data_IF_563438298821
#
_entry.id   IF_563438298821
#
_cell.length_a   1.000
_cell.length_b   1.000
_cell.length_c   1.000
_cell.angle_alpha   90.00
_cell.angle_beta   90.00
_cell.angle_gamma   90.00
#
_symmetry.space_group_name_H-M   'P 1'
#
loop_
_entity.id
_entity.type
_entity.pdbx_description
1 polymer ?
#
# COMPACT_ATOMS: atom_id res chain seq x y z
N UNK A 1 2.76 22.76 -8.50
CA UNK A 1 4.24 22.10 -9.14
C UNK A 1 3.93 21.22 -9.14
N UNK A 2 4.48 20.93 -10.49
CA UNK A 2 4.79 19.19 -10.93
C UNK A 2 5.71 18.68 -10.41
N UNK A 3 5.64 17.38 -9.75
CA UNK A 3 6.92 16.57 -9.37
C UNK A 3 7.79 16.18 -9.95
N UNK A 4 7.42 16.55 -11.58
CA UNK A 4 8.63 15.64 -12.94
C UNK A 4 9.80 16.66 -12.45
N UNK A 5 8.88 17.99 -11.85
CA UNK A 5 10.56 19.10 -12.20
C UNK A 5 11.19 19.08 -10.74
N UNK A 6 11.11 18.59 -9.98
CA UNK A 6 12.00 18.12 -8.28
C UNK A 6 13.07 17.81 -8.54
N UNK A 7 14.47 18.29 -8.15
CA UNK A 7 15.52 17.12 -7.33
C UNK A 7 14.91 16.59 -6.87
N UNK A 8 15.86 15.56 -6.98
CA UNK A 8 16.02 14.19 -6.56
C UNK A 8 15.90 14.67 -4.99
N UNK A 9 16.71 15.43 -4.30
CA UNK A 9 16.73 15.77 -2.70
C UNK A 9 15.01 16.58 -2.41
N UNK A 10 14.49 17.38 -3.41
CA UNK A 10 13.52 17.74 -3.15
C UNK A 10 12.00 16.29 -3.14
N UNK A 11 12.32 15.34 -3.98
CA UNK A 11 11.60 14.11 -3.63
C UNK A 11 11.67 13.47 -2.53
N UNK A 12 13.16 13.66 -2.05
CA UNK A 12 13.59 13.13 -0.82
C UNK A 12 12.81 13.23 0.16
N UNK A 13 12.57 14.54 0.05
CA UNK A 13 12.12 15.70 1.32
C UNK A 13 10.71 15.55 1.47
N UNK A 14 10.09 15.14 0.24
CA UNK A 14 8.66 15.18 0.41
C UNK A 14 7.82 13.61 0.25
N UNK A 15 8.81 12.74 -0.08
CA UNK A 15 8.49 11.53 0.27
C UNK A 15 9.77 10.18 0.85
N UNK A 16 9.94 10.71 2.10
CA UNK A 16 11.03 9.92 2.97
C UNK A 16 10.91 8.56 2.87
N UNK A 17 12.39 8.55 3.09
CA UNK A 17 12.06 6.47 3.16
C UNK A 17 12.39 6.47 4.77
N UNK A 18 11.23 6.00 4.97
CA UNK A 18 10.89 5.85 7.05
C UNK A 18 10.65 4.03 6.79
N UNK A 19 11.09 3.46 7.66
CA UNK A 19 10.95 2.44 8.69
C UNK A 19 9.90 2.51 9.88
N UNK A 20 8.97 1.72 9.89
CA UNK A 20 8.00 2.04 11.40
C UNK A 20 7.96 0.53 11.66
N UNK A 21 7.55 0.17 12.76
CA UNK A 21 7.54 -1.13 13.47
C UNK A 21 5.96 -1.10 12.89
N UNK A 22 5.80 -2.74 12.68
CA UNK A 22 4.56 -3.19 12.72
C UNK A 22 3.15 -2.55 13.52
N UNK A 23 1.82 -1.83 12.88
CA UNK A 23 0.93 -0.98 13.45
C UNK A 23 -0.45 -2.06 12.92
N UNK A 24 -1.18 -2.51 13.44
CA UNK A 24 -2.39 -3.32 13.22
C UNK A 24 -3.24 -2.15 12.36
N UNK A 25 -2.94 -0.80 12.12
CA UNK A 25 -3.86 -0.02 10.88
C UNK A 25 -3.33 -0.56 9.36
N UNK A 26 -2.37 -1.51 9.39
CA UNK A 26 -2.05 -1.94 7.98
C UNK A 26 -3.18 -2.93 7.73
N UNK A 27 -3.38 -3.54 8.69
CA UNK A 27 -4.70 -4.54 8.19
C UNK A 27 -6.18 -4.07 8.02
N UNK A 28 -6.31 -2.79 8.70
CA UNK A 28 -7.23 -1.74 8.57
C UNK A 28 -7.36 -1.02 6.67
N UNK A 29 -6.34 -0.62 6.74
CA UNK A 29 -6.28 -0.13 5.54
C UNK A 29 -6.70 -0.87 4.26
N UNK A 30 -5.51 -2.17 4.82
CA UNK A 30 -6.15 -3.24 3.60
C UNK A 30 -7.44 -3.57 3.65
N UNK A 31 -8.08 -4.00 4.48
CA UNK A 31 -9.53 -4.18 4.77
C UNK A 31 -10.64 -3.20 3.99
N UNK A 32 -10.27 -1.81 4.22
CA UNK A 32 -10.76 -0.71 3.58
C UNK A 32 -10.78 -0.69 1.91
N UNK A 33 -9.40 -0.37 1.96
CA UNK A 33 -9.40 -0.81 0.26
C UNK A 33 -9.60 -1.79 -0.79
N UNK A 34 -9.84 -3.33 0.35
CA UNK A 34 -9.97 -4.39 -0.43
C UNK A 34 -11.87 -4.24 -0.58
N UNK A 35 -12.58 -3.83 0.28
CA UNK A 35 -13.69 -3.52 0.14
C UNK A 35 -14.09 -2.02 -1.03
N UNK A 36 -13.16 -1.23 -0.70
CA UNK A 36 -13.27 -0.65 -2.49
C UNK A 36 -13.03 -1.16 -3.61
N UNK A 37 -11.79 -2.51 -3.61
CA UNK A 37 -11.59 -2.88 -5.33
C UNK A 37 -12.15 -3.88 -5.52
N UNK A 38 -13.16 -4.38 -3.92
CA UNK A 38 -14.09 -5.47 -5.00
C UNK A 38 -15.56 -4.53 -5.06
N UNK A 39 -15.71 -3.51 -4.91
CA UNK A 39 -17.21 -2.68 -5.30
C UNK A 39 -16.72 -2.08 -6.73
N UNK A 40 -15.49 -2.15 -6.85
CA UNK A 40 -15.35 -1.07 -8.37
C UNK A 40 -14.97 -1.89 -9.45
N UNK A 41 -14.15 -3.64 -9.21
CA UNK A 41 -14.12 -4.07 -9.86
C UNK A 41 -15.33 -5.25 -10.11
N UNK A 42 -16.08 -5.73 -9.00
CA UNK A 42 -16.96 -6.70 -9.26
C UNK A 42 -16.38 -8.25 -9.63
N UNK A 43 -17.45 -8.44 -10.53
CA UNK A 43 -17.04 -9.84 -10.95
C UNK A 43 -15.85 -10.26 -11.82
N UNK A 44 -15.26 -9.07 -12.18
CA UNK A 44 -13.62 -8.91 -12.96
C UNK A 44 -12.75 -9.65 -11.67
N UNK A 45 -13.46 -9.76 -10.37
CA UNK A 45 -12.04 -9.88 -9.27
C UNK A 45 -12.68 -11.65 -9.17
N UNK A 46 -10.83 -12.47 -8.96
CA UNK A 46 -10.86 -13.60 -8.58
C UNK A 46 -10.34 -13.56 -7.10
N UNK A 47 -9.44 -12.79 -6.93
CA UNK A 47 -8.78 -12.67 -5.83
C UNK A 47 -8.22 -11.52 -5.02
N UNK A 48 -8.46 -10.78 -4.14
CA UNK A 48 -7.54 -9.73 -3.62
C UNK A 48 -6.22 -10.09 -2.24
N UNK A 49 -5.81 -10.08 -2.07
CA UNK A 49 -5.00 -10.11 -0.97
C UNK A 49 -4.16 -8.75 -0.28
N UNK A 50 -3.34 -9.10 0.85
CA UNK A 50 -2.65 -8.22 1.37
C UNK A 50 -1.06 -8.65 1.42
N UNK A 51 -0.27 -7.86 0.55
CA UNK A 51 0.84 -8.65 0.51
C UNK A 51 1.79 -7.61 0.92
N UNK A 52 3.50 -7.88 0.44
CA UNK A 52 4.55 -6.89 0.86
C UNK A 52 4.44 -7.23 2.72
N UNK A 53 5.39 -6.25 3.24
CA UNK A 53 5.88 -6.39 4.16
C UNK A 53 4.97 -5.91 5.28
N UNK A 54 3.96 -5.45 5.04
CA UNK A 54 2.73 -4.78 5.84
C UNK A 54 1.89 -5.53 5.89
N UNK A 55 1.83 -6.49 5.50
CA UNK A 55 1.38 -7.87 5.95
C UNK A 55 1.43 -8.29 6.72
N UNK A 56 3.29 -8.56 6.86
CA UNK A 56 3.77 -9.47 7.94
C UNK A 56 4.21 -9.02 9.36
N UNK A 57 3.70 -9.53 10.38
CA UNK A 57 3.99 -8.94 11.79
C UNK A 57 5.31 -8.98 12.24
N UNK A 58 5.63 -8.70 13.16
CA UNK A 58 6.85 -8.49 13.57
C UNK A 58 8.28 -7.44 12.72
N UNK A 59 7.84 -7.39 11.42
CA UNK A 59 9.05 -6.65 10.87
C UNK A 59 8.86 -5.43 10.51
N UNK A 60 10.26 -4.59 10.94
CA UNK A 60 10.19 -3.27 10.28
C UNK A 60 9.83 -3.14 8.74
N UNK A 61 8.92 -1.91 8.57
CA UNK A 61 8.39 -2.02 7.02
C UNK A 61 8.37 -0.63 6.91
N UNK A 62 7.96 0.20 5.02
CA UNK A 62 7.76 1.14 5.29
C UNK A 62 6.27 1.15 5.17
N UNK A 63 5.54 2.50 5.56
CA UNK A 63 4.06 2.27 5.77
C UNK A 63 3.34 2.18 4.66
N UNK A 64 3.60 1.55 4.39
CA UNK A 64 3.11 1.47 2.49
C UNK A 64 2.45 0.07 2.24
N UNK A 65 0.98 -0.44 2.40
CA UNK A 65 -0.23 -1.28 2.41
C UNK A 65 -0.02 -1.84 0.77
N UNK A 66 0.85 -2.99 0.63
CA UNK A 66 0.12 -3.34 -0.99
C UNK A 66 -0.54 -4.60 -1.41
N UNK A 67 -1.50 -4.18 -2.12
CA UNK A 67 -2.54 -5.37 -2.50
C UNK A 67 -1.86 -5.94 -3.89
N UNK A 68 -2.26 -7.12 -4.11
CA UNK A 68 -2.29 -8.09 -5.34
C UNK A 68 -3.81 -8.20 -5.44
N UNK A 69 -4.70 -7.53 -6.84
CA UNK A 69 -5.37 -8.28 -7.28
C UNK A 69 -4.96 -9.52 -8.75
N UNK A 70 -5.91 -10.46 -8.48
CA UNK A 70 -6.18 -11.57 -9.19
C UNK A 70 -7.80 -10.94 -9.95
N UNK A 71 -7.17 -11.15 -11.74
CA UNK A 71 -8.50 -11.25 -12.33
C UNK A 71 -8.61 -12.44 -12.84
N UNK A 72 -9.87 -12.65 -13.51
CA UNK A 72 -10.27 -14.06 -14.92
C UNK A 72 -9.17 -13.61 -15.98
#
# INVERSE_FOLDING_TARGET
>A
MNITELSLKELWELFPIIFVDYDKSFERQYFEEEKILKSLLQENVKRISHIGSTAIKNIKTKPIVDILIEIE
#
